data_IF_145254700224
#
_entry.id   IF_145254700224
#
_cell.length_a   1.000
_cell.length_b   1.000
_cell.length_c   1.000
_cell.angle_alpha   90.00
_cell.angle_beta   90.00
_cell.angle_gamma   90.00
#
_symmetry.space_group_name_H-M   'P 1'
#
loop_
_entity.id
_entity.type
_entity.pdbx_description
1 polymer ?
#
# COMPACT_ATOMS: atom_id res chain seq x y z
N UNK A 1 -3.23 -15.46 19.24
CA UNK A 1 -2.80 -15.04 17.85
C UNK A 1 -3.63 -13.68 17.18
N UNK A 2 -2.97 -13.25 16.99
CA UNK A 2 -3.30 -11.98 15.96
C UNK A 2 -3.05 -11.98 14.60
N UNK A 3 -3.85 -11.17 13.69
CA UNK A 3 -3.05 -11.15 12.01
C UNK A 3 -2.90 -9.86 12.23
N UNK A 4 -2.05 -9.86 10.74
CA UNK A 4 -1.83 -8.01 10.24
C UNK A 4 -1.93 -8.22 8.66
N UNK A 5 -3.08 -7.35 8.12
CA UNK A 5 -3.55 -7.14 6.92
C UNK A 5 -2.77 -5.96 6.16
N UNK A 6 -1.92 -5.93 4.94
CA UNK A 6 -1.20 -5.06 4.70
C UNK A 6 -1.29 -4.76 3.08
N UNK A 7 -1.34 -3.31 2.37
CA UNK A 7 -1.43 -3.27 1.25
C UNK A 7 0.08 -3.60 0.30
N UNK A 8 0.19 -3.13 -0.88
CA UNK A 8 1.37 -3.53 -1.21
C UNK A 8 2.65 -2.61 -1.04
N UNK A 9 3.70 -3.46 -0.55
CA UNK A 9 5.01 -3.13 -0.26
C UNK A 9 5.68 -2.47 -1.39
N UNK A 10 6.01 -1.27 -1.30
CA UNK A 10 6.85 -0.96 -2.92
C UNK A 10 8.35 -1.60 -2.62
N UNK A 11 8.83 -1.76 -4.15
CA UNK A 11 9.93 -2.39 -4.43
C UNK A 11 10.25 -3.67 -3.78
N UNK A 12 9.48 -4.56 -3.58
CA UNK A 12 9.43 -5.89 -3.55
C UNK A 12 9.87 -6.47 -4.95
N UNK A 13 10.59 -8.00 -4.91
CA UNK A 13 10.87 -8.25 -5.53
C UNK A 13 9.89 -8.58 -6.80
N UNK A 14 10.02 -7.90 -8.22
CA UNK A 14 8.93 -8.45 -9.44
C UNK A 14 8.41 -7.72 -9.43
N UNK A 15 8.09 -6.50 -8.59
CA UNK A 15 7.07 -5.31 -8.72
C UNK A 15 7.39 -4.41 -9.90
N UNK A 16 6.57 -3.56 -9.88
CA UNK A 16 6.37 -2.64 -10.72
C UNK A 16 7.16 -1.08 -10.63
N UNK A 17 7.69 -0.89 -9.73
CA UNK A 17 8.65 0.00 -9.32
C UNK A 17 10.30 -0.24 -10.06
N UNK A 18 10.89 -1.90 -9.69
CA UNK A 18 12.03 -1.95 -9.90
C UNK A 18 11.98 -2.29 -11.78
N UNK A 19 10.67 -2.72 -11.77
CA UNK A 19 10.52 -3.39 -13.46
C UNK A 19 10.48 -2.03 -14.19
N UNK A 20 10.01 -0.46 -13.60
CA UNK A 20 10.13 0.76 -14.18
C UNK A 20 11.58 1.55 -14.71
N UNK A 21 11.93 1.20 -12.89
CA UNK A 21 13.56 1.88 -13.32
C UNK A 21 14.49 0.92 -14.20
N UNK A 22 14.24 -0.15 -14.45
CA UNK A 22 14.97 -1.02 -15.17
C UNK A 22 14.66 -1.02 -16.60
N UNK A 23 13.43 -0.84 -17.19
CA UNK A 23 13.07 0.04 -18.86
C UNK A 23 13.64 0.74 -18.60
N UNK A 24 13.44 2.03 -18.01
CA UNK A 24 14.02 3.33 -18.17
C UNK A 24 15.51 3.22 -18.55
N UNK A 25 16.32 2.59 -17.50
CA UNK A 25 17.78 2.34 -17.79
C UNK A 25 18.46 1.80 -18.66
N UNK A 26 17.01 1.00 -19.57
CA UNK A 26 17.76 0.34 -20.68
C UNK A 26 16.61 0.89 -21.76
N UNK A 27 16.50 2.20 -22.06
CA UNK A 27 15.97 2.75 -22.55
C UNK A 27 14.57 2.85 -23.46
N UNK A 28 14.09 1.97 -22.88
CA UNK A 28 12.70 1.30 -23.08
C UNK A 28 11.89 1.94 -22.12
N UNK A 29 10.52 1.94 -23.12
CA UNK A 29 8.82 2.97 -22.33
C UNK A 29 8.63 2.16 -21.07
N UNK A 30 8.68 3.03 -19.84
CA UNK A 30 7.69 2.41 -18.71
C UNK A 30 6.60 1.98 -19.08
N UNK A 31 6.19 0.87 -19.03
CA UNK A 31 4.60 0.07 -19.38
C UNK A 31 3.94 0.13 -18.19
N UNK A 32 2.53 0.59 -18.66
CA UNK A 32 1.62 0.91 -17.44
C UNK A 32 0.25 0.26 -18.15
N UNK A 33 -0.58 -0.79 -17.14
CA UNK A 33 -1.81 -1.45 -17.76
C UNK A 33 -2.76 -0.72 -17.76
N UNK A 34 -3.04 0.28 -16.36
CA UNK A 34 -4.08 1.85 -16.62
C UNK A 34 -3.26 2.75 -15.67
N UNK A 35 -3.37 3.72 -16.24
CA UNK A 35 -2.87 4.80 -15.35
C UNK A 35 -3.57 5.60 -14.25
N UNK A 36 -5.40 5.23 -14.17
CA UNK A 36 -5.56 5.74 -13.14
C UNK A 36 -6.04 4.52 -12.63
N UNK A 37 -5.41 3.56 -12.62
CA UNK A 37 -5.07 2.35 -11.05
C UNK A 37 -4.75 2.88 -10.00
N UNK A 38 -5.14 2.51 -8.85
CA UNK A 38 -4.47 2.21 -7.88
C UNK A 38 -3.67 1.91 -7.16
N UNK A 39 -2.69 1.68 -6.02
CA UNK A 39 -2.13 1.09 -5.28
C UNK A 39 -1.98 1.52 -3.64
N UNK A 40 -2.10 0.80 -2.85
CA UNK A 40 -1.53 1.35 -0.98
C UNK A 40 -0.32 1.35 -2.05
N UNK A 41 0.38 2.35 -0.88
CA UNK A 41 1.77 2.52 -0.99
C UNK A 41 2.44 2.55 0.67
N UNK A 42 3.22 1.20 0.31
CA UNK A 42 3.66 1.21 1.99
C UNK A 42 5.16 0.97 1.67
N UNK A 43 6.21 1.34 2.72
CA UNK A 43 7.72 0.67 2.81
C UNK A 43 7.40 -0.39 3.71
N UNK A 44 8.42 -0.99 3.19
CA UNK A 44 9.06 -2.63 4.39
C UNK A 44 8.76 -1.79 6.13
N UNK A 45 9.44 -0.60 6.54
CA UNK A 45 9.36 -0.11 7.54
C UNK A 45 8.16 -0.46 8.35
N UNK A 46 6.94 0.26 7.61
CA UNK A 46 5.18 0.59 7.83
C UNK A 46 5.25 -0.88 7.70
N UNK A 47 5.33 -1.91 6.83
CA UNK A 47 4.75 -3.03 7.31
C UNK A 47 5.21 -3.83 8.93
N UNK A 48 6.77 -3.45 8.91
CA UNK A 48 6.84 -4.00 10.34
C UNK A 48 6.59 -3.33 11.28
N UNK A 49 6.52 -1.74 11.58
CA UNK A 49 5.76 -1.31 12.42
C UNK A 49 4.38 -1.79 12.73
N UNK A 50 3.30 -2.06 11.40
CA UNK A 50 2.23 -3.02 11.98
C UNK A 50 2.11 -4.04 12.52
N UNK A 51 3.00 -4.89 12.25
CA UNK A 51 3.44 -6.13 12.81
C UNK A 51 3.72 -5.88 14.45
N UNK A 52 4.67 -4.69 14.73
CA UNK A 52 5.01 -4.53 16.38
C UNK A 52 3.47 -3.87 16.50
N UNK A 53 3.11 -3.06 16.01
CA UNK A 53 1.84 -2.03 16.87
C UNK A 53 0.64 -3.77 17.33
N UNK A 54 0.04 -4.23 15.98
CA UNK A 54 -0.18 -5.45 16.71
C UNK A 54 -0.27 -6.58 17.96
N UNK A 55 1.19 -5.90 17.82
CA UNK A 55 1.92 -7.04 19.26
C UNK A 55 1.76 -6.35 19.88
N UNK A 56 1.88 -5.45 20.22
CA UNK A 56 1.29 -4.39 21.53
C UNK A 56 0.06 -3.61 21.92
N UNK A 57 -0.74 -3.88 21.15
CA UNK A 57 -2.02 -3.76 20.89
C UNK A 57 -3.47 -4.83 20.77
N UNK A 58 -2.94 -5.32 20.35
CA UNK A 58 -3.63 -6.87 20.01
C UNK A 58 -4.70 -7.73 21.24
N UNK A 59 -5.61 -8.34 20.59
CA UNK A 59 -6.02 -9.15 21.73
C UNK A 59 -5.99 -10.75 20.64
N UNK A 60 -6.52 -12.02 21.65
CA UNK A 60 -6.23 -12.96 20.36
C UNK A 60 -7.31 -12.97 19.54
N UNK A 61 -7.16 -13.35 18.34
CA UNK A 61 -7.95 -13.27 16.76
C UNK A 61 -8.29 -12.00 16.60
N UNK A 62 -7.91 -11.24 16.96
CA UNK A 62 -7.54 -9.46 16.10
C UNK A 62 -6.87 -9.53 14.84
N UNK A 63 -7.32 -8.53 14.11
CA UNK A 63 -7.11 -8.23 12.59
C UNK A 63 -6.73 -6.67 12.76
N UNK A 64 -5.26 -6.49 12.51
CA UNK A 64 -4.94 -4.74 12.59
C UNK A 64 -4.63 -4.99 10.65
N UNK A 65 -5.34 -3.61 10.65
CA UNK A 65 -4.99 -2.77 9.21
C UNK A 65 -4.40 -1.78 9.17
N UNK A 66 -3.29 -1.71 8.42
CA UNK A 66 -2.36 -0.17 8.47
C UNK A 66 -3.53 0.76 7.23
N UNK A 67 -3.59 2.33 7.80
CA UNK A 67 -3.90 3.13 6.62
C UNK A 67 -2.79 3.45 6.16
N UNK A 68 -2.67 3.21 4.77
CA UNK A 68 -1.44 3.64 4.24
C UNK A 68 -2.01 4.60 2.48
N UNK A 69 -1.42 5.71 2.38
CA UNK A 69 -1.82 6.25 1.43
C UNK A 69 -1.88 5.66 0.14
N UNK A 70 -2.75 5.66 -0.99
CA UNK A 70 -2.64 5.30 -2.17
C UNK A 70 -1.84 6.41 -3.48
N UNK A 71 -1.85 5.80 -4.43
CA UNK A 71 -1.34 6.30 -5.73
C UNK A 71 -1.79 6.13 -7.11
N UNK A 72 -1.93 6.77 -7.95
CA UNK A 72 -2.41 6.07 -9.00
C UNK A 72 -1.21 5.77 -9.59
N UNK A 73 -1.04 4.42 -10.58
CA UNK A 73 0.24 4.45 -11.72
C UNK A 73 0.64 5.43 -12.57
N UNK A 74 -0.39 6.66 -12.80
CA UNK A 74 0.57 7.84 -13.71
C UNK A 74 1.33 8.65 -12.51
N UNK A 75 0.70 8.59 -11.56
CA UNK A 75 1.43 9.77 -10.43
C UNK A 75 2.96 8.95 -10.12
N UNK A 76 3.07 7.90 -9.86
CA UNK A 76 3.99 6.92 -9.50
C UNK A 76 5.00 6.87 -10.47
N UNK A 77 4.37 6.51 -11.99
CA UNK A 77 5.36 6.72 -13.10
C UNK A 77 6.26 8.06 -13.45
N UNK A 78 5.51 9.44 -13.16
CA UNK A 78 5.82 10.22 -13.05
C UNK A 78 6.33 11.24 -11.86
N UNK A 79 6.42 10.50 -10.79
CA UNK A 79 7.62 10.71 -9.73
C UNK A 79 8.81 9.91 -9.99
N UNK A 80 8.72 8.71 -10.12
CA UNK A 80 10.04 7.88 -10.52
C UNK A 80 10.89 8.54 -11.81
N UNK A 81 10.27 8.88 -12.75
CA UNK A 81 10.75 9.85 -13.97
C UNK A 81 11.53 10.84 -13.57
N UNK A 82 10.84 11.86 -12.37
CA UNK A 82 11.54 12.93 -11.92
C UNK A 82 12.70 12.88 -10.79
N UNK A 83 12.57 12.32 -10.41
CA UNK A 83 13.64 11.41 -9.22
C UNK A 83 15.05 10.82 -10.29
N UNK A 84 14.68 9.92 -11.25
CA UNK A 84 16.13 9.94 -11.99
C UNK A 84 16.29 10.46 -13.08
N UNK A 85 15.69 11.60 -13.18
CA UNK A 85 15.95 12.89 -14.47
C UNK A 85 17.45 13.85 -13.97
N UNK A 86 17.41 13.27 -12.21
CA UNK A 86 18.18 14.56 -11.62
C UNK A 86 19.89 13.38 -12.19
N UNK A 87 19.76 12.10 -12.31
CA UNK A 87 20.93 11.37 -12.84
C UNK A 87 21.33 11.70 -13.90
N UNK A 88 20.45 11.72 -15.20
CA UNK A 88 20.21 11.78 -15.96
C UNK A 88 18.67 12.62 -16.93
N UNK A 89 18.92 13.50 -17.54
CA UNK A 89 17.74 14.05 -18.35
C UNK A 89 16.93 13.43 -19.21
N UNK A 90 17.74 12.38 -19.66
CA UNK A 90 16.43 11.63 -20.99
C UNK A 90 16.13 10.70 -19.85
N UNK A 91 15.62 10.43 -18.89
CA UNK A 91 15.21 9.49 -17.98
C UNK A 91 13.67 10.19 -17.35
N UNK A 92 13.67 11.76 -17.75
CA UNK A 92 13.16 12.03 -17.55
C UNK A 92 11.70 12.52 -18.41
N UNK A 93 12.76 12.53 -19.94
CA UNK A 93 11.60 11.75 -21.33
C UNK A 93 11.29 10.83 -21.50
N UNK A 94 11.42 9.69 -20.58
CA UNK A 94 11.02 8.40 -21.32
C UNK A 94 9.71 7.99 -21.49
N UNK A 95 9.28 7.56 -22.35
CA UNK A 95 8.07 6.96 -23.12
C UNK A 95 7.56 6.67 -21.82
N UNK A 96 5.69 6.78 -21.49
CA UNK A 96 4.73 6.04 -21.25
C UNK A 96 4.02 5.31 -21.64
N UNK A 97 4.43 3.98 -22.24
CA UNK A 97 3.11 3.36 -23.18
C UNK A 97 2.00 2.71 -22.03
N UNK A 98 1.19 2.59 -22.66
CA UNK A 98 -0.16 1.84 -21.71
C UNK A 98 -0.37 0.67 -22.56
N UNK A 99 -0.23 -0.29 -21.90
CA UNK A 99 -0.84 -1.25 -22.26
C UNK A 99 -2.01 -2.49 -22.72
N UNK A 100 -2.91 -1.99 -21.46
CA UNK A 100 -3.88 -1.86 -21.23
C UNK A 100 -4.18 -3.30 -19.75
N UNK A 101 -5.18 -3.50 -19.26
CA UNK A 101 -5.25 -4.03 -17.95
C UNK A 101 -5.36 -5.40 -18.63
N UNK A 102 -4.74 -6.39 -17.96
CA UNK A 102 -4.60 -8.04 -17.93
C UNK A 102 -6.05 -8.93 -17.15
N UNK A 103 -5.82 -9.86 -17.90
CA UNK A 103 -7.02 -10.46 -17.30
C UNK A 103 -6.77 -10.80 -15.86
N UNK A 104 -8.23 -10.49 -14.73
CA UNK A 104 -7.81 -10.41 -13.68
C UNK A 104 -7.21 -9.22 -12.91
N UNK A 105 -6.78 -8.41 -13.31
CA UNK A 105 -5.92 -7.18 -12.71
C UNK A 105 -7.19 -6.18 -12.07
N UNK A 106 -7.45 -6.00 -10.91
CA UNK A 106 -8.31 -4.94 -9.85
C UNK A 106 -7.97 -3.49 -10.52
N UNK A 107 -8.47 -2.64 -10.84
CA UNK A 107 -8.10 -1.38 -10.91
C UNK A 107 -8.01 -0.87 -9.17
N UNK A 108 -8.40 -1.29 -8.29
CA UNK A 108 -8.00 -1.07 -7.04
C UNK A 108 -7.99 -2.58 -6.09
N UNK A 109 -7.28 -2.25 -4.93
CA UNK A 109 -7.16 -2.92 -3.86
C UNK A 109 -7.77 -2.71 -3.02
N UNK A 110 -8.76 -3.26 -2.10
CA UNK A 110 -9.41 -3.42 -1.09
C UNK A 110 -8.79 -3.99 -0.08
N UNK A 111 -8.30 -3.36 1.59
CA UNK A 111 -7.90 -3.80 2.25
C UNK A 111 -9.21 -4.21 3.77
N UNK A 112 -10.27 -3.45 4.00
CA UNK A 112 -11.10 -4.19 4.57
C UNK A 112 -12.36 -4.27 4.16
N UNK A 113 -12.88 -4.93 3.90
CA UNK A 113 -14.65 -5.28 3.56
C UNK A 113 -15.65 -4.73 4.53
N UNK A 114 -16.96 -4.31 3.53
CA UNK A 114 -17.85 -3.79 4.29
C UNK A 114 -18.62 -4.57 5.10
N UNK A 115 -18.60 -5.19 5.45
CA UNK A 115 -18.66 -6.53 7.02
C UNK A 115 -17.54 -6.31 7.82
N UNK A 116 -16.20 -6.35 7.73
CA UNK A 116 -15.23 -5.91 8.11
C UNK A 116 -15.32 -4.56 9.26
N UNK A 117 -15.44 -3.07 7.99
CA UNK A 117 -15.59 -2.49 8.40
C UNK A 117 -16.24 -1.79 9.53
N UNK A 118 -17.76 -3.11 9.27
CA UNK A 118 -19.07 -1.84 10.09
C UNK A 118 -18.86 -2.85 11.66
N UNK A 119 -17.32 -3.49 12.06
CA UNK A 119 -16.84 -3.96 13.16
C UNK A 119 -15.42 -3.16 13.91
N UNK A 120 -14.80 -2.34 12.61
CA UNK A 120 -13.71 -1.96 12.27
C UNK A 120 -13.66 -0.31 13.61
N UNK A 121 -12.77 -0.78 14.55
CA UNK A 121 -12.40 0.51 15.19
C UNK A 121 -11.00 1.03 14.83
N UNK A 122 -11.59 2.22 14.88
CA UNK A 122 -10.22 3.27 14.35
C UNK A 122 -9.39 3.66 15.41
N UNK A 123 -8.30 3.17 15.34
CA UNK A 123 -7.11 3.26 16.20
C UNK A 123 -6.13 4.57 15.90
N UNK A 124 -6.35 5.75 14.64
CA UNK A 124 -5.43 6.34 14.14
C UNK A 124 -5.07 6.21 12.89
N UNK A 125 -3.54 5.90 12.93
CA UNK A 125 -2.98 4.76 11.99
C UNK A 125 -3.21 3.88 11.35
N UNK A 126 -4.44 3.19 12.55
CA UNK A 126 -4.37 1.31 12.07
C UNK A 126 -6.32 1.44 12.48
N UNK A 127 -7.00 0.34 11.76
CA UNK A 127 -8.03 -0.25 11.90
C UNK A 127 -7.77 -1.51 12.47
N UNK A 128 -8.52 -1.77 13.86
CA UNK A 128 -8.77 -3.20 14.42
C UNK A 128 -9.48 -3.15 14.04
N UNK A 129 -9.84 -4.94 13.62
CA UNK A 129 -11.10 -5.76 13.52
C UNK A 129 -11.19 -6.93 14.54
N UNK A 130 -11.86 -6.73 15.00
CA UNK A 130 -11.86 -7.81 16.56
C UNK A 130 -12.46 -9.33 15.96
N UNK A 131 -12.00 -10.03 16.78
CA UNK A 131 -12.16 -11.42 16.69
C UNK A 131 -13.94 -11.41 16.70
N UNK A 132 -15.03 -12.62 15.60
CA UNK A 132 -15.80 -12.75 15.39
C UNK A 132 -15.97 -13.68 16.58
N UNK A 133 -16.56 -13.56 17.65
CA UNK A 133 -16.97 -14.20 19.33
C UNK A 133 -18.48 -14.68 18.79
N UNK A 134 -19.20 -14.35 18.10
CA UNK A 134 -20.71 -14.59 18.13
C UNK A 134 -20.46 -16.13 17.73
N UNK A 135 -21.19 -17.00 19.13
CA UNK A 135 -21.79 -17.77 18.50
C UNK A 135 -22.16 -18.57 17.17
N UNK A 136 -21.91 -19.81 16.89
CA UNK A 136 -22.64 -20.78 15.51
C UNK A 136 -24.25 -20.34 15.79
N UNK A 137 -25.07 -19.84 16.60
CA UNK A 137 -26.34 -19.70 16.88
C UNK A 137 -26.81 -18.89 15.33
N UNK A 138 -27.27 -20.04 14.66
CA UNK A 138 -27.85 -19.42 13.13
C UNK A 138 -29.07 -18.91 13.36
N UNK A 139 -29.79 -19.38 14.10
CA UNK A 139 -31.14 -18.66 14.59
C UNK A 139 -31.42 -17.30 14.26
N UNK A 140 -30.46 -16.44 15.12
CA UNK A 140 -30.53 -15.28 15.29
C UNK A 140 -30.22 -14.12 13.99
N UNK A 141 -29.62 -14.80 13.25
CA UNK A 141 -29.09 -13.78 12.12
C UNK A 141 -30.36 -14.21 10.76
N UNK A 142 -31.52 -15.05 10.99
CA UNK A 142 -32.56 -14.93 9.88
C UNK A 142 -33.36 -13.83 10.28
N UNK A 143 -33.52 -13.35 11.53
CA UNK A 143 -34.44 -12.04 12.38
C UNK A 143 -33.60 -11.10 11.99
N UNK A 144 -32.72 -10.93 11.83
CA UNK A 144 -32.12 -8.85 12.35
C UNK A 144 -31.06 -9.15 11.24
N UNK A 145 -31.40 -8.60 10.15
CA UNK A 145 -30.44 -8.03 8.86
C UNK A 145 -29.77 -6.36 9.69
N UNK A 146 -28.10 -6.51 9.04
CA UNK A 146 -27.95 -5.43 9.95
C UNK A 146 -27.86 -4.74 9.01
N UNK A 147 -28.62 -2.98 8.90
CA UNK A 147 -28.73 -2.69 7.77
C UNK A 147 -27.29 -1.62 8.45
N UNK A 148 -26.57 -1.52 9.64
CA UNK A 148 -25.48 -0.66 9.73
C UNK A 148 -24.74 -1.19 8.55
N UNK A 149 -24.54 -2.49 7.94
CA UNK A 149 -23.69 -3.14 7.07
C UNK A 149 -23.78 -2.26 5.93
N UNK A 150 -25.08 -1.66 5.49
CA UNK A 150 -25.26 -0.90 4.04
C UNK A 150 -24.56 -0.17 4.24
N UNK A 151 -24.60 0.91 5.23
CA UNK A 151 -24.33 2.57 5.08
C UNK A 151 -22.59 2.37 5.23
N UNK A 152 -22.12 1.38 5.41
CA UNK A 152 -20.30 1.81 5.75
C UNK A 152 -19.36 0.85 4.51
N UNK A 153 -18.98 1.83 4.03
CA UNK A 153 -17.95 1.77 2.90
C UNK A 153 -16.79 0.78 2.62
N UNK A 154 -16.37 0.01 2.18
CA UNK A 154 -15.20 -0.79 2.16
C UNK A 154 -14.19 0.09 2.38
N UNK A 155 -12.51 -0.46 3.03
CA UNK A 155 -11.66 0.73 3.01
C UNK A 155 -10.61 0.06 1.68
N UNK A 156 -10.32 0.57 0.45
CA UNK A 156 -9.56 0.37 -0.42
C UNK A 156 -8.85 1.71 -1.34
N UNK A 157 -7.91 1.17 -2.23
CA UNK A 157 -6.86 2.46 -2.58
C UNK A 157 -7.52 3.64 -3.48
N UNK A 158 -9.21 3.46 -3.81
CA UNK A 158 -9.34 4.75 -4.14
C UNK A 158 -10.12 5.78 -2.72
N UNK A 159 -10.44 5.77 -1.79
CA UNK A 159 -10.66 6.03 -0.80
C UNK A 159 -9.88 6.59 0.26
N UNK A 160 -8.68 6.04 0.33
CA UNK A 160 -7.83 6.20 1.16
C UNK A 160 -6.74 8.04 0.78
N UNK A 161 -5.75 7.99 1.56
CA UNK A 161 -5.26 9.56 1.77
C UNK A 161 -4.65 9.22 -0.13
N UNK A 162 -4.56 10.41 -0.63
CA UNK A 162 -4.38 10.16 -2.05
C UNK A 162 -2.75 11.15 -2.32
N UNK A 163 -1.52 10.33 -2.71
CA UNK A 163 -0.62 10.92 -2.88
C UNK A 163 -0.69 12.14 -3.96
N UNK A 164 0.12 13.21 -3.99
CA UNK A 164 0.32 13.56 -5.36
C UNK A 164 1.93 13.34 -5.55
N UNK A 165 2.08 14.18 -6.85
CA UNK A 165 3.82 13.48 -7.34
C UNK A 165 4.73 13.82 -6.30
N UNK A 166 4.54 14.99 -5.54
CA UNK A 166 5.62 15.39 -4.77
C UNK A 166 6.04 14.34 -3.36
N UNK A 167 4.23 14.01 -2.90
CA UNK A 167 4.29 13.15 -1.50
C UNK A 167 4.57 11.94 -2.18
N UNK A 168 4.48 11.28 -3.59
CA UNK A 168 4.91 9.54 -4.15
C UNK A 168 6.14 9.99 -4.25
N UNK A 169 7.09 11.24 -4.53
CA UNK A 169 9.05 11.21 -4.51
C UNK A 169 9.07 10.98 -2.96
N UNK A 170 8.77 11.75 -2.14
CA UNK A 170 9.37 11.70 -0.85
C UNK A 170 9.05 10.10 -0.48
N UNK A 171 7.80 9.47 -0.84
CA UNK A 171 8.30 8.03 -0.33
C UNK A 171 8.85 7.16 -0.81
N UNK A 172 9.01 7.54 -2.43
CA UNK A 172 10.32 6.42 -3.12
C UNK A 172 11.35 7.35 -2.78
N UNK A 173 11.96 7.78 -2.18
CA UNK A 173 13.07 8.47 -1.76
C UNK A 173 13.57 8.07 -0.35
N UNK A 174 12.63 7.32 0.38
CA UNK A 174 12.56 6.18 1.89
C UNK A 174 13.15 4.94 1.42
N UNK A 175 12.93 4.32 -0.53
CA UNK A 175 13.52 3.08 -0.57
C UNK A 175 15.20 3.26 -0.82
N UNK A 176 16.10 2.46 0.09
CA UNK A 176 17.47 2.56 -0.05
C UNK A 176 18.09 2.19 -1.87
N UNK A 177 17.52 1.59 -2.30
CA UNK A 177 17.85 1.08 -4.05
C UNK A 177 17.53 2.40 -4.80
N UNK A 178 16.55 2.89 -4.11
CA UNK A 178 16.63 4.44 -4.96
C UNK A 178 17.76 5.34 -4.67
N UNK A 179 17.72 5.23 -3.68
CA UNK A 179 19.23 6.02 -3.20
C UNK A 179 20.50 5.79 -3.28
N UNK A 180 20.73 4.34 -3.21
CA UNK A 180 21.87 3.81 -3.75
C UNK A 180 22.06 4.56 -5.40
N UNK A 181 20.97 4.06 -6.16
CA UNK A 181 20.71 4.82 -7.83
C UNK A 181 21.49 6.44 -7.80
N UNK A 182 20.51 6.95 -6.74
CA UNK A 182 21.15 8.82 -6.29
C UNK A 182 22.35 8.76 -6.08
N UNK A 183 22.99 8.15 -5.72
CA UNK A 183 24.64 8.59 -4.73
C UNK A 183 24.49 8.93 -3.09
N UNK A 184 23.17 8.59 -2.96
CA UNK A 184 22.49 9.26 -1.50
C UNK A 184 23.16 7.68 -0.41
N UNK A 185 23.11 8.02 0.73
CA UNK A 185 23.44 7.23 2.20
C UNK A 185 22.39 6.76 2.23
N UNK A 186 22.21 4.78 2.13
CA UNK A 186 21.51 4.48 2.70
C UNK A 186 20.62 5.02 3.91
N UNK A 187 19.53 5.18 4.07
CA UNK A 187 18.82 5.33 5.15
C UNK A 187 19.27 4.33 6.46
N UNK A 188 19.79 4.50 7.14
CA UNK A 188 19.68 3.77 8.99
C UNK A 188 18.74 2.96 8.88
N UNK A 189 18.80 1.70 9.27
CA UNK A 189 17.38 0.76 9.76
C UNK A 189 17.15 1.85 11.00
N UNK A 190 15.91 2.30 10.78
CA UNK A 190 15.10 2.88 12.05
C UNK A 190 14.83 2.93 13.25
N UNK A 191 15.46 1.31 13.42
CA UNK A 191 15.30 0.91 14.93
C UNK A 191 16.84 -0.02 14.99
N UNK A 192 17.73 0.63 15.24
CA UNK A 192 18.86 -0.71 15.80
C UNK A 192 18.23 -1.36 17.49
N UNK A 193 17.43 -2.81 17.31
CA UNK A 193 17.02 -3.56 18.36
C UNK A 193 17.98 -2.95 19.61
N UNK A 194 17.62 -2.27 20.22
CA UNK A 194 18.84 -2.30 21.78
C UNK A 194 17.92 -3.37 22.61
N UNK A 195 18.28 -4.65 22.56
CA UNK A 195 18.46 -5.68 23.65
C UNK A 195 18.70 -5.14 25.06
N UNK A 196 18.09 -4.51 25.73
CA UNK A 196 18.36 -4.24 27.15
C UNK A 196 18.13 -5.68 28.08
#
# INVERSE_FOLDING_TARGET
TGCTRYGNVMASRGSVIPLWVEQMMQGKPITITNPNMTRFMMTLDDAVDLVIYAFTHGENGDLFVQKAPAATLDVLAKAIKQIYAKIDPKYGMTEVKVIGTRHGEKLYETLVTREEMAKAEDMGGYYRIPCDNRDLNYDKFFTEGGHEVEQVEEYHSHNTARLDVEGMKELLLKLNFIREDLGLQARAKSREYRSE
#
